data_IF_227706959080
#
_entry.id   IF_227706959080
#
_cell.length_a   1.000
_cell.length_b   1.000
_cell.length_c   1.000
_cell.angle_alpha   90.00
_cell.angle_beta   90.00
_cell.angle_gamma   90.00
#
_symmetry.space_group_name_H-M   'P 1'
#
loop_
_entity.id
_entity.type
_entity.pdbx_description
1 polymer ?
2 non-polymer ?
3 water ?
#
# COMPACT_ATOMS: atom_id res chain seq x y z
N UNK A 8 -2.79 -31.43 -36.43
CA UNK A 8 -1.53 -31.03 -35.80
C UNK A 8 -1.21 -31.90 -34.59
N UNK A 9 0.01 -32.44 -34.56
CA UNK A 9 0.41 -33.41 -33.53
C UNK A 9 1.28 -32.71 -32.50
N UNK A 10 0.67 -32.35 -31.38
CA UNK A 10 1.41 -31.77 -30.28
C UNK A 10 2.29 -32.84 -29.65
N UNK A 11 3.26 -32.44 -28.83
CA UNK A 11 4.09 -33.43 -28.13
C UNK A 11 3.27 -34.20 -27.10
N UNK A 12 3.89 -35.25 -26.57
CA UNK A 12 3.24 -36.10 -25.57
C UNK A 12 3.22 -35.42 -24.22
N UNK A 13 2.06 -35.34 -23.55
CA UNK A 13 2.02 -34.73 -22.21
C UNK A 13 2.98 -35.36 -21.23
N UNK A 14 3.44 -36.59 -21.51
CA UNK A 14 4.49 -37.19 -20.72
C UNK A 14 5.76 -36.36 -20.73
N UNK A 15 6.04 -35.65 -21.82
CA UNK A 15 7.26 -34.88 -21.96
C UNK A 15 7.03 -33.37 -22.00
N UNK A 16 5.78 -32.90 -22.11
CA UNK A 16 5.48 -31.47 -22.17
C UNK A 16 4.16 -31.28 -21.42
N UNK A 17 4.26 -30.85 -20.15
CA UNK A 17 3.15 -30.95 -19.21
C UNK A 17 1.95 -30.14 -19.66
N UNK A 18 2.17 -29.08 -20.42
CA UNK A 18 1.10 -28.13 -20.72
C UNK A 18 0.02 -28.73 -21.61
N UNK A 19 0.36 -29.72 -22.45
CA UNK A 19 -0.60 -30.19 -23.46
C UNK A 19 -1.45 -31.36 -22.97
N UNK A 20 -1.47 -31.62 -21.66
CA UNK A 20 -2.46 -32.51 -21.10
C UNK A 20 -3.83 -31.99 -21.50
N UNK A 21 -4.75 -32.89 -21.88
CA UNK A 21 -6.05 -32.43 -22.33
C UNK A 21 -6.75 -31.62 -21.24
N UNK A 22 -7.34 -30.48 -21.66
CA UNK A 22 -8.20 -29.71 -20.77
C UNK A 22 -9.29 -30.58 -20.20
N UNK A 23 -9.52 -30.46 -18.90
CA UNK A 23 -10.63 -31.15 -18.25
C UNK A 23 -10.93 -30.46 -16.92
N UNK A 24 -12.02 -30.91 -16.29
CA UNK A 24 -12.35 -30.37 -14.97
C UNK A 24 -11.30 -30.70 -13.93
N UNK A 25 -10.35 -31.59 -14.23
CA UNK A 25 -9.27 -31.90 -13.32
C UNK A 25 -8.11 -30.91 -13.41
N UNK A 26 -8.12 -29.99 -14.37
CA UNK A 26 -7.00 -29.05 -14.44
C UNK A 26 -7.32 -27.63 -14.87
N UNK A 27 -8.52 -27.34 -15.38
CA UNK A 27 -8.83 -25.98 -15.83
C UNK A 27 -10.33 -25.76 -15.73
N UNK A 28 -10.72 -24.57 -15.27
CA UNK A 28 -12.13 -24.24 -15.05
C UNK A 28 -12.40 -22.86 -15.61
N UNK A 29 -13.50 -22.73 -16.35
CA UNK A 29 -13.86 -21.46 -16.96
C UNK A 29 -15.15 -20.94 -16.37
N UNK A 30 -15.31 -19.62 -16.38
CA UNK A 30 -16.60 -19.04 -16.07
C UNK A 30 -17.60 -19.48 -17.13
N UNK A 31 -18.82 -19.79 -16.70
CA UNK A 31 -19.85 -20.26 -17.61
C UNK A 31 -21.12 -19.46 -17.36
N UNK A 32 -21.08 -18.19 -17.71
CA UNK A 32 -22.23 -17.31 -17.55
C UNK A 32 -22.54 -16.63 -18.86
N UNK A 33 -23.56 -15.77 -18.84
CA UNK A 33 -24.01 -15.14 -20.08
C UNK A 33 -23.02 -14.11 -20.59
N UNK A 34 -22.20 -13.54 -19.71
CA UNK A 34 -21.14 -12.65 -20.16
C UNK A 34 -19.96 -13.42 -20.75
N UNK A 35 -19.86 -14.72 -20.50
CA UNK A 35 -18.74 -15.51 -21.00
C UNK A 35 -19.10 -16.32 -22.25
N UNK A 36 -20.17 -15.96 -22.95
CA UNK A 36 -20.54 -16.70 -24.15
C UNK A 36 -19.55 -16.45 -25.28
N UNK A 37 -19.26 -15.18 -25.56
CA UNK A 37 -18.45 -14.79 -26.71
C UNK A 37 -17.05 -14.41 -26.28
N UNK A 38 -16.13 -14.44 -27.24
CA UNK A 38 -14.79 -13.94 -27.03
C UNK A 38 -13.88 -14.94 -26.31
N UNK A 39 -12.81 -14.39 -25.76
CA UNK A 39 -11.85 -15.19 -24.99
C UNK A 39 -12.55 -15.77 -23.76
N UNK A 40 -12.43 -17.07 -23.52
CA UNK A 40 -13.00 -17.62 -22.27
C UNK A 40 -12.34 -17.00 -21.05
N UNK A 41 -13.08 -16.96 -19.95
CA UNK A 41 -12.67 -16.33 -18.71
C UNK A 41 -12.23 -17.41 -17.74
N UNK A 42 -10.97 -17.39 -17.35
CA UNK A 42 -10.44 -18.46 -16.49
C UNK A 42 -10.95 -18.28 -15.07
N UNK A 43 -11.57 -19.32 -14.52
CA UNK A 43 -11.95 -19.33 -13.11
C UNK A 43 -10.87 -19.96 -12.24
N UNK A 44 -10.19 -20.98 -12.74
CA UNK A 44 -9.10 -21.58 -11.98
C UNK A 44 -8.45 -22.68 -12.78
N UNK A 45 -7.42 -23.28 -12.19
CA UNK A 45 -6.71 -24.36 -12.83
C UNK A 45 -5.43 -24.67 -12.07
N UNK A 46 -4.78 -25.74 -12.50
CA UNK A 46 -3.42 -26.02 -12.04
C UNK A 46 -2.50 -24.89 -12.50
N UNK A 47 -1.38 -24.72 -11.80
CA UNK A 47 -0.48 -23.63 -12.25
C UNK A 47 0.02 -23.91 -13.66
N UNK A 48 0.19 -25.18 -14.01
CA UNK A 48 0.57 -25.56 -15.37
C UNK A 48 -0.44 -25.03 -16.37
N UNK A 49 -1.75 -25.22 -16.11
CA UNK A 49 -2.76 -24.78 -17.07
C UNK A 49 -2.88 -23.26 -17.09
N UNK A 50 -2.70 -22.60 -15.93
CA UNK A 50 -2.65 -21.14 -15.90
C UNK A 50 -1.52 -20.61 -16.79
N UNK A 51 -0.33 -21.21 -16.70
CA UNK A 51 0.80 -20.83 -17.55
C UNK A 51 0.49 -21.07 -19.03
N UNK A 52 -0.13 -22.21 -19.35
CA UNK A 52 -0.49 -22.51 -20.75
C UNK A 52 -1.40 -21.42 -21.32
N UNK A 53 -2.45 -21.05 -20.58
CA UNK A 53 -3.37 -20.01 -21.01
C UNK A 53 -2.74 -18.62 -21.00
N UNK A 54 -1.80 -18.37 -20.08
CA UNK A 54 -1.02 -17.13 -20.06
C UNK A 54 -0.22 -16.94 -21.34
N UNK A 55 0.09 -18.02 -22.05
CA UNK A 55 0.94 -18.03 -23.23
C UNK A 55 0.29 -18.84 -24.33
N UNK A 56 -1.03 -18.69 -24.49
CA UNK A 56 -1.80 -19.55 -25.37
C UNK A 56 -1.52 -19.20 -26.84
N UNK A 57 -1.31 -20.23 -27.66
CA UNK A 57 -0.91 -19.96 -29.05
C UNK A 57 -2.03 -19.34 -29.88
N UNK A 58 -3.29 -19.66 -29.57
CA UNK A 58 -4.40 -19.33 -30.47
C UNK A 58 -4.69 -17.84 -30.51
N UNK A 59 -4.81 -17.21 -29.35
CA UNK A 59 -5.23 -15.82 -29.26
C UNK A 59 -4.35 -15.12 -28.23
N UNK A 60 -4.20 -13.80 -28.39
CA UNK A 60 -3.60 -13.01 -27.34
C UNK A 60 -4.63 -12.75 -26.24
N UNK A 61 -4.15 -12.59 -25.01
CA UNK A 61 -5.01 -12.42 -23.84
C UNK A 61 -4.40 -11.39 -22.90
N UNK A 62 -4.40 -10.13 -23.30
CA UNK A 62 -3.73 -9.10 -22.48
C UNK A 62 -4.38 -8.87 -21.12
N UNK A 63 -5.69 -9.05 -20.99
CA UNK A 63 -6.32 -8.89 -19.68
C UNK A 63 -5.80 -9.95 -18.70
N UNK A 64 -5.65 -11.20 -19.18
CA UNK A 64 -5.17 -12.27 -18.31
C UNK A 64 -3.70 -12.06 -17.95
N UNK A 65 -2.86 -11.68 -18.92
CA UNK A 65 -1.45 -11.40 -18.62
C UNK A 65 -1.35 -10.34 -17.54
N UNK A 66 -2.16 -9.28 -17.67
CA UNK A 66 -2.11 -8.20 -16.70
C UNK A 66 -2.52 -8.68 -15.32
N UNK A 67 -3.65 -9.39 -15.21
CA UNK A 67 -4.14 -9.84 -13.89
C UNK A 67 -3.20 -10.87 -13.29
N UNK A 68 -2.70 -11.78 -14.13
CA UNK A 68 -1.76 -12.80 -13.67
C UNK A 68 -0.52 -12.15 -13.07
N UNK A 69 0.13 -11.25 -13.81
CA UNK A 69 1.38 -10.70 -13.29
C UNK A 69 1.17 -9.83 -12.05
N UNK A 70 -0.04 -9.30 -11.83
CA UNK A 70 -0.33 -8.59 -10.59
C UNK A 70 -0.50 -9.54 -9.41
N UNK A 71 -1.10 -10.72 -9.65
CA UNK A 71 -1.60 -11.57 -8.57
C UNK A 71 -0.82 -12.84 -8.31
N UNK A 72 0.11 -13.23 -9.22
CA UNK A 72 0.63 -14.60 -9.16
C UNK A 72 1.40 -14.91 -7.87
N UNK A 73 1.94 -13.91 -7.18
CA UNK A 73 2.74 -14.19 -5.99
C UNK A 73 1.89 -14.77 -4.86
N UNK A 74 0.58 -14.66 -4.96
CA UNK A 74 -0.33 -15.33 -4.02
C UNK A 74 -0.49 -16.82 -4.30
N UNK A 75 0.12 -17.34 -5.37
CA UNK A 75 0.02 -18.78 -5.62
C UNK A 75 1.26 -19.40 -6.25
N UNK A 76 2.31 -18.63 -6.53
CA UNK A 76 3.48 -19.10 -7.25
C UNK A 76 4.64 -18.14 -6.93
N UNK A 77 5.85 -18.68 -6.64
CA UNK A 77 6.99 -17.80 -6.41
C UNK A 77 7.56 -17.26 -7.73
N UNK A 78 8.18 -16.08 -7.71
CA UNK A 78 8.85 -15.57 -8.91
C UNK A 78 9.82 -16.56 -9.56
N UNK A 79 10.67 -17.23 -8.76
CA UNK A 79 11.57 -18.21 -9.33
C UNK A 79 10.81 -19.35 -10.00
N UNK A 80 9.69 -19.75 -9.41
CA UNK A 80 8.86 -20.79 -10.00
C UNK A 80 8.20 -20.31 -11.29
N UNK A 81 7.74 -19.05 -11.32
CA UNK A 81 7.18 -18.49 -12.55
C UNK A 81 8.20 -18.52 -13.68
N UNK A 82 9.44 -18.07 -13.40
CA UNK A 82 10.45 -18.07 -14.46
C UNK A 82 10.73 -19.49 -14.95
N UNK A 83 10.79 -20.46 -14.03
CA UNK A 83 11.01 -21.85 -14.40
C UNK A 83 9.86 -22.37 -15.28
N UNK A 84 8.61 -22.04 -14.91
CA UNK A 84 7.47 -22.48 -15.72
C UNK A 84 7.49 -21.87 -17.12
N UNK A 85 7.89 -20.61 -17.25
CA UNK A 85 7.92 -19.97 -18.55
C UNK A 85 9.03 -20.55 -19.41
N UNK A 86 10.19 -20.86 -18.80
CA UNK A 86 11.27 -21.53 -19.54
C UNK A 86 10.85 -22.94 -19.96
N UNK A 87 10.18 -23.68 -19.06
CA UNK A 87 9.63 -25.00 -19.39
C UNK A 87 8.65 -24.92 -20.55
N UNK A 88 7.77 -23.91 -20.54
CA UNK A 88 6.85 -23.67 -21.65
C UNK A 88 7.60 -23.38 -22.96
N UNK A 89 8.70 -22.64 -22.87
CA UNK A 89 9.47 -22.22 -24.04
C UNK A 89 10.12 -23.41 -24.74
N UNK A 90 10.58 -24.39 -23.98
CA UNK A 90 11.39 -25.50 -24.48
C UNK A 90 10.47 -26.63 -24.93
N UNK A 91 9.84 -26.42 -26.09
CA UNK A 91 8.78 -27.30 -26.61
C UNK A 91 9.40 -28.50 -27.32
N UNK A 92 9.14 -29.73 -26.86
CA UNK A 92 9.73 -30.91 -27.50
C UNK A 92 9.08 -31.20 -28.85
N UNK A 93 9.75 -32.07 -29.60
CA UNK A 93 9.21 -32.57 -30.85
C UNK A 93 8.03 -33.51 -30.59
N UNK A 94 7.09 -33.61 -31.54
CA UNK A 94 5.89 -34.40 -31.29
C UNK A 94 6.19 -35.87 -30.95
N UNK A 95 5.26 -36.48 -30.21
CA UNK A 95 5.36 -37.88 -29.84
C UNK A 95 5.49 -38.77 -31.07
N UNK A 116 7.42 -28.49 -39.58
CA UNK A 116 6.04 -28.68 -39.97
C UNK A 116 5.25 -27.43 -39.59
N UNK A 117 3.96 -27.39 -39.94
CA UNK A 117 3.07 -26.33 -39.45
C UNK A 117 3.06 -26.23 -37.93
N UNK A 118 3.63 -27.21 -37.24
CA UNK A 118 3.88 -27.15 -35.81
C UNK A 118 4.60 -25.85 -35.44
N UNK A 119 5.66 -25.53 -36.18
CA UNK A 119 6.53 -24.43 -35.79
C UNK A 119 5.87 -23.08 -36.00
N UNK A 120 5.14 -22.92 -37.10
CA UNK A 120 4.57 -21.61 -37.40
C UNK A 120 3.24 -21.37 -36.71
N UNK A 121 2.44 -22.42 -36.51
CA UNK A 121 1.13 -22.27 -35.90
C UNK A 121 1.12 -22.51 -34.40
N UNK A 122 2.06 -23.30 -33.88
CA UNK A 122 2.11 -23.56 -32.44
C UNK A 122 3.36 -22.96 -31.78
N UNK A 123 4.54 -23.45 -32.15
CA UNK A 123 5.77 -23.11 -31.42
C UNK A 123 6.04 -21.61 -31.46
N UNK A 124 6.10 -21.04 -32.67
CA UNK A 124 6.43 -19.62 -32.78
C UNK A 124 5.43 -18.74 -32.06
N UNK A 125 4.11 -18.96 -32.20
CA UNK A 125 3.19 -18.15 -31.37
C UNK A 125 3.46 -18.32 -29.89
N UNK A 126 3.74 -19.54 -29.41
CA UNK A 126 3.92 -19.74 -27.97
C UNK A 126 5.18 -19.03 -27.48
N UNK A 127 6.29 -19.20 -28.20
CA UNK A 127 7.51 -18.54 -27.76
C UNK A 127 7.36 -17.03 -27.81
N UNK A 128 6.68 -16.50 -28.83
CA UNK A 128 6.37 -15.07 -28.87
C UNK A 128 5.46 -14.68 -27.71
N UNK A 129 4.47 -15.53 -27.37
CA UNK A 129 3.62 -15.23 -26.23
C UNK A 129 4.44 -15.16 -24.94
N UNK A 130 5.41 -16.07 -24.79
CA UNK A 130 6.25 -16.08 -23.59
C UNK A 130 7.08 -14.80 -23.52
N UNK A 131 7.70 -14.42 -24.65
CA UNK A 131 8.47 -13.19 -24.65
C UNK A 131 7.59 -11.98 -24.34
N UNK A 132 6.32 -12.01 -24.73
CA UNK A 132 5.43 -10.93 -24.36
C UNK A 132 5.22 -10.87 -22.84
N UNK A 133 5.08 -12.03 -22.21
CA UNK A 133 4.94 -12.09 -20.76
C UNK A 133 6.19 -11.53 -20.09
N UNK A 134 7.38 -11.95 -20.56
CA UNK A 134 8.64 -11.40 -20.04
C UNK A 134 8.68 -9.87 -20.17
N UNK A 135 8.26 -9.34 -21.32
CA UNK A 135 8.25 -7.90 -21.51
C UNK A 135 7.34 -7.21 -20.50
N UNK A 136 6.11 -7.70 -20.36
CA UNK A 136 5.19 -7.11 -19.38
C UNK A 136 5.73 -7.20 -17.96
N UNK A 137 6.34 -8.34 -17.64
CA UNK A 137 6.91 -8.57 -16.31
C UNK A 137 7.99 -7.55 -15.97
N UNK A 138 8.94 -7.32 -16.87
CA UNK A 138 10.02 -6.38 -16.56
C UNK A 138 9.51 -4.94 -16.65
N UNK A 139 8.48 -4.70 -17.48
CA UNK A 139 7.96 -3.35 -17.65
C UNK A 139 7.19 -2.89 -16.41
N UNK A 140 6.36 -3.78 -15.86
CA UNK A 140 5.44 -3.38 -14.80
C UNK A 140 5.73 -4.00 -13.43
N UNK A 141 6.54 -5.04 -13.34
CA UNK A 141 6.84 -5.61 -12.04
C UNK A 141 8.33 -5.86 -11.91
N UNK A 142 9.14 -4.89 -12.30
CA UNK A 142 10.58 -5.09 -12.23
C UNK A 142 11.07 -5.24 -10.78
N UNK A 143 10.26 -4.84 -9.79
CA UNK A 143 10.65 -5.04 -8.40
C UNK A 143 10.94 -6.52 -8.08
N UNK A 144 10.27 -7.47 -8.73
CA UNK A 144 10.64 -8.87 -8.51
C UNK A 144 12.13 -9.08 -8.75
N UNK A 145 12.68 -8.42 -9.78
CA UNK A 145 14.07 -8.60 -10.15
C UNK A 145 14.99 -7.78 -9.25
N UNK A 146 14.51 -6.64 -8.78
CA UNK A 146 15.28 -5.84 -7.82
C UNK A 146 15.45 -6.58 -6.51
N UNK A 147 14.42 -7.30 -6.08
CA UNK A 147 14.45 -8.05 -4.82
C UNK A 147 15.23 -9.36 -4.92
N UNK A 148 15.47 -9.88 -6.13
CA UNK A 148 16.11 -11.18 -6.27
C UNK A 148 17.08 -11.09 -7.46
N UNK A 149 18.33 -10.75 -7.19
CA UNK A 149 19.32 -10.62 -8.26
C UNK A 149 19.54 -11.91 -9.01
N UNK A 150 19.37 -13.06 -8.35
CA UNK A 150 19.54 -14.32 -9.06
C UNK A 150 18.41 -14.52 -10.06
N UNK A 151 17.19 -14.09 -9.71
CA UNK A 151 16.09 -14.13 -10.68
C UNK A 151 16.46 -13.38 -11.95
N UNK A 152 17.05 -12.19 -11.81
CA UNK A 152 17.47 -11.41 -12.97
C UNK A 152 18.59 -12.11 -13.74
N UNK A 153 19.57 -12.69 -13.01
CA UNK A 153 20.65 -13.45 -13.64
C UNK A 153 20.09 -14.54 -14.53
N UNK A 154 19.09 -15.27 -14.03
CA UNK A 154 18.44 -16.33 -14.80
C UNK A 154 17.76 -15.76 -16.02
N UNK A 155 17.01 -14.67 -15.85
CA UNK A 155 16.28 -14.11 -17.00
C UNK A 155 17.25 -13.65 -18.08
N UNK A 156 18.30 -12.92 -17.68
CA UNK A 156 19.22 -12.38 -18.68
C UNK A 156 19.95 -13.49 -19.41
N UNK A 157 20.38 -14.53 -18.69
CA UNK A 157 21.04 -15.65 -19.35
C UNK A 157 20.08 -16.36 -20.32
N UNK A 158 18.84 -16.59 -19.88
CA UNK A 158 17.88 -17.24 -20.76
C UNK A 158 17.62 -16.41 -22.02
N UNK A 159 17.31 -15.11 -21.87
CA UNK A 159 16.99 -14.26 -23.02
C UNK A 159 18.18 -14.18 -23.99
N UNK A 160 19.40 -14.12 -23.45
CA UNK A 160 20.56 -14.04 -24.32
C UNK A 160 20.82 -15.35 -25.07
N UNK A 161 20.17 -16.45 -24.68
CA UNK A 161 20.27 -17.68 -25.44
C UNK A 161 19.24 -17.77 -26.57
N UNK A 162 18.29 -16.86 -26.63
CA UNK A 162 17.20 -16.91 -27.61
C UNK A 162 17.71 -16.11 -28.81
N UNK A 163 18.38 -16.80 -29.73
CA UNK A 163 19.06 -16.11 -30.82
C UNK A 163 18.37 -16.31 -32.15
N UNK A 164 17.18 -16.92 -32.14
CA UNK A 164 16.43 -17.09 -33.37
C UNK A 164 16.04 -15.78 -34.01
N UNK A 165 15.85 -15.84 -35.34
CA UNK A 165 15.60 -14.61 -36.11
C UNK A 165 14.23 -14.00 -35.78
N UNK A 166 13.20 -14.83 -35.69
CA UNK A 166 11.86 -14.33 -35.37
C UNK A 166 11.78 -13.69 -33.97
N UNK A 167 12.70 -14.03 -33.07
CA UNK A 167 12.61 -13.54 -31.70
C UNK A 167 13.39 -12.25 -31.45
N UNK A 168 14.17 -11.78 -32.42
CA UNK A 168 15.16 -10.74 -32.12
C UNK A 168 14.49 -9.43 -31.72
N UNK A 169 13.40 -9.06 -32.38
CA UNK A 169 12.74 -7.81 -32.01
C UNK A 169 12.24 -7.84 -30.56
N UNK A 170 11.74 -8.99 -30.11
CA UNK A 170 11.27 -9.08 -28.72
C UNK A 170 12.43 -9.09 -27.74
N UNK A 171 13.47 -9.88 -28.03
CA UNK A 171 14.66 -9.88 -27.17
C UNK A 171 15.19 -8.46 -26.99
N UNK A 172 15.32 -7.72 -28.10
CA UNK A 172 15.85 -6.36 -27.99
C UNK A 172 14.92 -5.46 -27.18
N UNK A 173 13.59 -5.63 -27.33
CA UNK A 173 12.65 -4.82 -26.55
C UNK A 173 12.80 -5.08 -25.06
N UNK A 174 12.89 -6.35 -24.68
CA UNK A 174 13.07 -6.71 -23.27
C UNK A 174 14.39 -6.15 -22.75
N UNK A 175 15.45 -6.28 -23.55
CA UNK A 175 16.77 -5.84 -23.08
C UNK A 175 16.78 -4.34 -22.86
N UNK A 176 16.06 -3.60 -23.71
CA UNK A 176 16.01 -2.15 -23.58
C UNK A 176 15.30 -1.74 -22.30
N UNK A 177 14.23 -2.45 -21.93
CA UNK A 177 13.54 -2.16 -20.69
C UNK A 177 14.44 -2.45 -19.49
N UNK A 178 15.10 -3.62 -19.50
CA UNK A 178 16.00 -3.98 -18.41
C UNK A 178 17.11 -2.94 -18.26
N UNK A 179 17.68 -2.49 -19.38
CA UNK A 179 18.64 -1.39 -19.33
C UNK A 179 18.05 -0.15 -18.67
N UNK A 180 16.85 0.26 -19.11
CA UNK A 180 16.23 1.47 -18.58
C UNK A 180 15.89 1.33 -17.10
N UNK A 181 15.49 0.13 -16.67
CA UNK A 181 15.08 -0.06 -15.29
C UNK A 181 16.27 0.08 -14.34
N UNK A 182 17.41 -0.48 -14.71
CA UNK A 182 18.62 -0.28 -13.91
C UNK A 182 19.10 1.17 -13.95
N UNK A 183 18.79 1.90 -15.03
CA UNK A 183 19.25 3.29 -15.13
C UNK A 183 18.72 4.15 -14.01
N UNK A 184 17.63 3.75 -13.36
CA UNK A 184 17.07 4.50 -12.25
C UNK A 184 17.22 3.72 -10.94
N UNK A 193 13.00 16.74 -7.56
CA UNK A 193 11.65 17.31 -7.45
C UNK A 193 11.53 18.61 -8.24
N UNK A 194 10.67 18.58 -9.26
CA UNK A 194 10.39 19.76 -10.08
C UNK A 194 8.96 20.19 -9.78
N UNK A 195 8.81 21.44 -9.34
CA UNK A 195 7.51 21.98 -8.97
C UNK A 195 6.80 22.53 -10.20
N UNK A 196 5.53 22.15 -10.38
CA UNK A 196 4.76 22.61 -11.53
C UNK A 196 4.17 24.00 -11.31
N UNK A 197 4.21 24.50 -10.09
CA UNK A 197 3.72 25.81 -9.67
C UNK A 197 4.41 26.13 -8.35
N UNK A 198 4.42 27.40 -7.91
CA UNK A 198 5.22 27.74 -6.71
C UNK A 198 4.62 27.15 -5.45
N UNK A 199 5.39 26.44 -4.64
CA UNK A 199 4.88 25.95 -3.35
C UNK A 199 4.85 27.05 -2.30
N UNK A 200 4.03 26.92 -1.25
CA UNK A 200 3.97 27.97 -0.22
C UNK A 200 5.26 28.04 0.59
N UNK A 201 5.52 29.17 1.24
CA UNK A 201 6.68 29.24 2.14
C UNK A 201 6.49 28.35 3.36
N UNK A 202 7.60 27.82 3.86
CA UNK A 202 7.58 26.93 5.01
C UNK A 202 7.27 27.71 6.28
N UNK A 203 6.37 27.17 7.10
CA UNK A 203 5.87 27.85 8.30
C UNK A 203 6.63 27.40 9.54
N UNK A 204 7.01 28.38 10.38
CA UNK A 204 7.74 28.16 11.62
C UNK A 204 6.98 28.79 12.79
N UNK A 205 7.11 28.19 13.98
CA UNK A 205 6.41 28.64 15.17
C UNK A 205 7.45 28.96 16.25
N UNK A 206 7.60 28.10 17.26
CA UNK A 206 8.58 28.36 18.33
C UNK A 206 9.93 27.75 17.98
N UNK A 207 9.97 26.50 17.54
CA UNK A 207 11.20 25.90 17.04
C UNK A 207 11.66 26.62 15.77
N UNK A 208 12.94 26.97 15.73
CA UNK A 208 13.52 27.64 14.58
C UNK A 208 14.35 26.65 13.76
N UNK A 209 14.63 26.97 12.50
CA UNK A 209 15.33 25.99 11.64
C UNK A 209 16.70 25.61 12.18
N UNK A 210 17.13 24.39 11.83
CA UNK A 210 18.39 23.84 12.27
C UNK A 210 18.38 23.20 13.64
N UNK A 211 17.53 23.69 14.55
CA UNK A 211 17.54 23.23 15.94
C UNK A 211 16.51 22.13 16.15
N UNK A 212 16.86 20.96 15.62
CA UNK A 212 15.99 19.78 15.72
C UNK A 212 15.76 19.39 17.17
N UNK A 213 16.71 19.70 18.06
CA UNK A 213 16.57 19.32 19.46
C UNK A 213 15.37 19.97 20.13
N UNK A 214 14.90 21.09 19.59
CA UNK A 214 13.71 21.76 20.12
C UNK A 214 12.42 21.34 19.42
N UNK A 215 12.48 20.43 18.45
CA UNK A 215 11.27 20.01 17.72
C UNK A 215 10.36 19.20 18.64
N UNK A 216 9.08 19.57 18.65
CA UNK A 216 8.03 18.99 19.49
C UNK A 216 6.71 19.24 18.77
N UNK A 217 5.69 18.43 19.10
CA UNK A 217 4.34 18.69 18.62
C UNK A 217 3.93 20.15 18.81
N UNK A 218 4.23 20.73 19.98
CA UNK A 218 3.71 22.06 20.29
C UNK A 218 4.64 23.20 19.88
N UNK A 219 5.90 22.91 19.54
CA UNK A 219 6.84 23.96 19.15
C UNK A 219 6.99 24.10 17.65
N UNK A 220 6.74 23.06 16.87
CA UNK A 220 6.65 23.23 15.43
C UNK A 220 5.33 23.92 15.07
N UNK A 221 5.26 24.41 13.86
CA UNK A 221 4.04 25.07 13.42
C UNK A 221 3.03 24.01 13.01
N UNK A 222 1.77 24.09 13.48
CA UNK A 222 0.79 23.05 13.10
C UNK A 222 0.57 22.94 11.59
N UNK A 223 0.65 24.04 10.85
CA UNK A 223 0.54 23.94 9.38
C UNK A 223 1.65 23.06 8.82
N UNK A 224 2.89 23.34 9.25
CA UNK A 224 4.03 22.66 8.67
C UNK A 224 4.14 21.22 9.16
N UNK A 225 3.70 20.93 10.38
CA UNK A 225 3.59 19.52 10.81
C UNK A 225 2.66 18.77 9.87
N UNK A 226 1.49 19.34 9.58
CA UNK A 226 0.56 18.70 8.64
C UNK A 226 1.19 18.53 7.27
N UNK A 227 1.84 19.57 6.75
CA UNK A 227 2.44 19.50 5.42
C UNK A 227 3.53 18.42 5.37
N UNK A 228 4.42 18.41 6.36
CA UNK A 228 5.55 17.49 6.28
C UNK A 228 5.10 16.06 6.47
N UNK A 229 4.10 15.83 7.35
CA UNK A 229 3.57 14.48 7.47
C UNK A 229 2.84 14.06 6.21
N UNK A 230 2.17 14.99 5.52
CA UNK A 230 1.49 14.68 4.26
C UNK A 230 2.49 14.31 3.17
N UNK A 231 3.61 15.03 3.08
CA UNK A 231 4.63 14.66 2.10
C UNK A 231 5.19 13.28 2.41
N UNK A 232 5.44 13.00 3.69
CA UNK A 232 5.98 11.70 4.09
C UNK A 232 4.98 10.59 3.76
N UNK A 233 3.72 10.77 4.17
CA UNK A 233 2.70 9.76 3.91
C UNK A 233 2.40 9.61 2.42
N UNK A 234 2.39 10.71 1.67
CA UNK A 234 2.18 10.61 0.22
C UNK A 234 3.28 9.76 -0.41
N UNK A 235 4.53 9.98 0.00
CA UNK A 235 5.66 9.21 -0.54
C UNK A 235 5.52 7.72 -0.22
N UNK A 236 5.15 7.40 1.02
CA UNK A 236 4.92 6.02 1.39
C UNK A 236 3.77 5.42 0.59
N UNK A 237 2.65 6.16 0.45
CA UNK A 237 1.50 5.65 -0.29
C UNK A 237 1.87 5.35 -1.72
N UNK A 238 2.59 6.28 -2.37
CA UNK A 238 2.88 6.18 -3.79
C UNK A 238 3.79 5.01 -4.12
N UNK A 239 4.49 4.46 -3.12
CA UNK A 239 5.40 3.33 -3.33
C UNK A 239 4.77 1.95 -3.19
N UNK A 240 3.54 1.86 -2.69
CA UNK A 240 2.88 0.59 -2.47
C UNK A 240 2.38 0.00 -3.79
N UNK A 241 2.77 -1.33 -4.09
CA UNK A 241 2.26 -2.00 -5.28
C UNK A 241 1.04 -2.85 -4.92
N UNK A 242 0.11 -2.99 -5.87
CA UNK A 242 -1.05 -3.87 -5.68
C UNK A 242 -0.67 -5.28 -5.26
N UNK A 243 0.42 -5.79 -5.81
CA UNK A 243 0.87 -7.14 -5.48
C UNK A 243 1.29 -7.26 -4.02
N UNK A 244 1.49 -6.14 -3.31
CA UNK A 244 1.81 -6.24 -1.89
C UNK A 244 0.57 -6.54 -1.04
N UNK A 245 -0.62 -6.43 -1.62
CA UNK A 245 -1.88 -6.70 -0.94
C UNK A 245 -2.54 -8.01 -1.37
N UNK A 246 -2.33 -8.45 -2.61
CA UNK A 246 -3.04 -9.63 -3.11
C UNK A 246 -2.64 -10.85 -2.29
N UNK A 247 -3.64 -11.63 -1.87
CA UNK A 247 -3.38 -12.81 -1.09
C UNK A 247 -3.03 -12.57 0.35
N UNK A 248 -3.35 -11.38 0.88
CA UNK A 248 -2.97 -11.00 2.24
C UNK A 248 -1.49 -11.32 2.51
N UNK A 249 -0.64 -11.10 1.50
CA UNK A 249 0.76 -11.50 1.66
C UNK A 249 1.49 -10.71 2.73
N UNK A 250 0.99 -9.53 3.13
CA UNK A 250 1.69 -8.79 4.18
C UNK A 250 1.49 -9.40 5.56
N UNK A 251 0.57 -10.35 5.70
CA UNK A 251 0.35 -11.05 6.97
C UNK A 251 0.98 -12.43 6.99
N UNK A 252 1.64 -12.85 5.90
CA UNK A 252 2.20 -14.19 5.75
C UNK A 252 3.71 -14.18 5.96
N UNK A 253 4.31 -15.37 5.88
CA UNK A 253 5.67 -15.52 6.37
C UNK A 253 6.69 -14.80 5.48
N UNK A 254 6.38 -14.62 4.19
CA UNK A 254 7.23 -13.90 3.25
C UNK A 254 6.84 -12.42 3.12
N UNK A 255 6.27 -11.84 4.19
CA UNK A 255 5.73 -10.48 4.13
C UNK A 255 6.80 -9.43 3.87
N UNK A 256 7.98 -9.57 4.51
CA UNK A 256 8.99 -8.55 4.33
C UNK A 256 9.52 -8.50 2.90
N UNK A 257 9.33 -9.58 2.13
CA UNK A 257 9.71 -9.62 0.71
C UNK A 257 8.57 -9.18 -0.18
N UNK A 258 7.36 -9.67 0.08
CA UNK A 258 6.24 -9.40 -0.81
C UNK A 258 5.63 -8.02 -0.56
N UNK A 259 5.75 -7.48 0.66
CA UNK A 259 5.00 -6.26 1.01
C UNK A 259 5.87 -5.22 1.72
N UNK A 260 7.06 -4.91 1.20
CA UNK A 260 7.95 -4.01 1.94
C UNK A 260 7.44 -2.58 2.05
N UNK A 261 6.79 -2.08 1.01
CA UNK A 261 6.33 -0.69 1.08
C UNK A 261 5.07 -0.57 1.91
N UNK A 262 4.17 -1.52 1.75
CA UNK A 262 3.00 -1.61 2.60
C UNK A 262 3.39 -1.72 4.07
N UNK A 263 4.37 -2.58 4.40
CA UNK A 263 4.76 -2.69 5.81
C UNK A 263 5.34 -1.37 6.33
N UNK A 264 6.11 -0.67 5.51
CA UNK A 264 6.60 0.66 5.91
C UNK A 264 5.44 1.59 6.23
N UNK A 265 4.40 1.60 5.38
CA UNK A 265 3.25 2.48 5.56
C UNK A 265 2.51 2.14 6.84
N UNK A 266 2.34 0.83 7.13
CA UNK A 266 1.64 0.41 8.34
C UNK A 266 2.43 0.81 9.59
N UNK A 267 3.75 0.62 9.55
CA UNK A 267 4.59 0.95 10.70
C UNK A 267 4.58 2.44 10.96
N UNK A 268 4.62 3.25 9.89
CA UNK A 268 4.50 4.70 10.04
C UNK A 268 3.19 5.07 10.71
N UNK A 269 2.09 4.50 10.23
CA UNK A 269 0.77 4.83 10.79
C UNK A 269 0.70 4.43 12.25
N UNK A 270 1.20 3.23 12.60
CA UNK A 270 1.21 2.83 14.01
C UNK A 270 2.02 3.79 14.85
N UNK A 271 3.20 4.20 14.37
CA UNK A 271 4.05 5.06 15.16
C UNK A 271 3.45 6.45 15.35
N UNK A 272 2.85 7.02 14.31
CA UNK A 272 2.29 8.36 14.44
C UNK A 272 1.05 8.37 15.32
N UNK A 273 0.15 7.40 15.14
CA UNK A 273 -1.02 7.28 15.99
C UNK A 273 -0.61 7.17 17.46
N UNK A 274 0.35 6.29 17.75
CA UNK A 274 0.84 6.15 19.13
C UNK A 274 1.52 7.42 19.61
N UNK A 275 2.24 8.12 18.72
CA UNK A 275 2.85 9.40 19.10
C UNK A 275 1.79 10.43 19.48
N UNK A 276 0.69 10.52 18.72
CA UNK A 276 -0.34 11.47 19.12
C UNK A 276 -0.90 11.12 20.49
N UNK A 277 -1.13 9.82 20.75
CA UNK A 277 -1.69 9.41 22.04
C UNK A 277 -0.73 9.73 23.18
N UNK A 278 0.56 9.45 22.96
CA UNK A 278 1.59 9.74 23.96
C UNK A 278 1.63 11.22 24.30
N UNK A 279 1.59 12.07 23.27
CA UNK A 279 1.59 13.52 23.47
C UNK A 279 0.42 13.96 24.35
N UNK A 280 -0.76 13.38 24.14
CA UNK A 280 -1.93 13.76 24.93
C UNK A 280 -1.78 13.26 26.37
N UNK A 281 -1.51 11.97 26.53
CA UNK A 281 -1.61 11.34 27.84
C UNK A 281 -0.43 11.74 28.74
N UNK A 282 0.71 12.08 28.14
CA UNK A 282 1.86 12.52 28.94
C UNK A 282 1.80 14.01 29.29
N UNK A 283 0.81 14.74 28.79
CA UNK A 283 0.58 16.13 29.19
C UNK A 283 -0.24 16.06 30.46
N UNK A 284 0.46 15.94 31.60
CA UNK A 284 -0.23 15.74 32.88
C UNK A 284 -0.97 17.00 33.31
N UNK A 285 -0.39 18.17 33.03
CA UNK A 285 -1.03 19.43 33.37
C UNK A 285 -2.28 19.61 32.51
N UNK A 286 -3.41 19.92 33.16
CA UNK A 286 -4.69 19.92 32.46
C UNK A 286 -4.71 20.96 31.34
N UNK A 287 -4.28 22.18 31.64
CA UNK A 287 -4.29 23.26 30.65
C UNK A 287 -3.43 22.92 29.45
N UNK A 288 -2.23 22.41 29.69
CA UNK A 288 -1.37 21.97 28.58
C UNK A 288 -2.03 20.85 27.77
N UNK A 289 -2.70 19.91 28.44
CA UNK A 289 -3.27 18.79 27.71
C UNK A 289 -4.41 19.24 26.80
N UNK A 290 -5.27 20.14 27.28
CA UNK A 290 -6.29 20.73 26.40
C UNK A 290 -5.64 21.42 25.21
N UNK A 291 -4.51 22.11 25.44
CA UNK A 291 -3.81 22.77 24.36
C UNK A 291 -3.24 21.77 23.35
N UNK A 292 -2.73 20.63 23.84
CA UNK A 292 -2.18 19.61 22.97
C UNK A 292 -3.27 19.00 22.10
N UNK A 293 -4.39 18.60 22.73
CA UNK A 293 -5.49 18.05 21.96
C UNK A 293 -6.01 19.07 20.96
N UNK A 294 -6.09 20.34 21.37
CA UNK A 294 -6.52 21.40 20.46
C UNK A 294 -5.57 21.54 19.29
N UNK A 295 -4.27 21.44 19.54
CA UNK A 295 -3.29 21.55 18.47
C UNK A 295 -3.41 20.37 17.51
N UNK A 296 -3.68 19.19 18.06
CA UNK A 296 -3.86 18.02 17.19
C UNK A 296 -5.09 18.22 16.32
N UNK A 297 -6.15 18.82 16.86
CA UNK A 297 -7.33 19.06 16.02
C UNK A 297 -6.99 20.06 14.90
N UNK A 298 -6.19 21.10 15.20
CA UNK A 298 -5.74 22.01 14.15
C UNK A 298 -4.95 21.27 13.07
N UNK A 299 -4.05 20.37 13.47
CA UNK A 299 -3.31 19.56 12.50
C UNK A 299 -4.28 18.75 11.64
N UNK A 300 -5.29 18.15 12.28
CA UNK A 300 -6.32 17.42 11.55
C UNK A 300 -7.00 18.31 10.51
N UNK A 301 -7.32 19.56 10.88
CA UNK A 301 -7.94 20.48 9.92
C UNK A 301 -7.02 20.73 8.72
N UNK A 302 -5.73 20.93 8.96
CA UNK A 302 -4.84 21.11 7.82
C UNK A 302 -4.73 19.82 6.99
N UNK A 303 -4.65 18.65 7.64
CA UNK A 303 -4.72 17.39 6.89
C UNK A 303 -5.96 17.35 6.00
N UNK A 304 -7.12 17.74 6.55
CA UNK A 304 -8.35 17.80 5.76
C UNK A 304 -8.19 18.73 4.55
N UNK A 305 -7.66 19.93 4.78
CA UNK A 305 -7.46 20.88 3.71
C UNK A 305 -6.53 20.33 2.62
N UNK A 306 -5.62 19.45 3.00
CA UNK A 306 -4.67 18.83 2.08
C UNK A 306 -5.18 17.55 1.43
N UNK A 307 -6.41 17.11 1.74
CA UNK A 307 -6.92 15.80 1.30
C UNK A 307 -6.02 14.66 1.77
N UNK A 308 -5.32 14.84 2.90
CA UNK A 308 -4.59 13.74 3.52
C UNK A 308 -5.54 13.05 4.48
N UNK A 309 -6.36 12.16 3.91
CA UNK A 309 -7.31 11.44 4.74
C UNK A 309 -6.64 10.37 5.58
N UNK A 310 -5.47 9.89 5.15
CA UNK A 310 -4.68 9.01 5.98
C UNK A 310 -4.32 9.70 7.29
N UNK A 311 -3.81 10.92 7.22
CA UNK A 311 -3.54 11.69 8.43
C UNK A 311 -4.78 11.98 9.27
N UNK A 312 -5.87 12.37 8.61
CA UNK A 312 -7.14 12.63 9.30
C UNK A 312 -7.52 11.42 10.17
N UNK A 313 -7.53 10.23 9.57
CA UNK A 313 -8.00 9.05 10.28
C UNK A 313 -6.94 8.48 11.23
N UNK A 314 -5.66 8.81 11.06
CA UNK A 314 -4.68 8.53 12.11
C UNK A 314 -5.00 9.31 13.38
N UNK A 315 -5.40 10.58 13.24
CA UNK A 315 -5.76 11.35 14.41
C UNK A 315 -7.07 10.84 15.00
N UNK A 316 -8.04 10.49 14.14
CA UNK A 316 -9.28 9.88 14.62
C UNK A 316 -8.98 8.62 15.41
N UNK A 317 -8.08 7.77 14.89
CA UNK A 317 -7.73 6.53 15.61
C UNK A 317 -7.16 6.86 16.97
N UNK A 318 -6.25 7.83 17.04
CA UNK A 318 -5.64 8.20 18.30
C UNK A 318 -6.69 8.70 19.30
N UNK A 319 -7.55 9.64 18.87
CA UNK A 319 -8.52 10.21 19.81
C UNK A 319 -9.60 9.20 20.18
N UNK A 320 -9.82 8.15 19.39
CA UNK A 320 -10.77 7.11 19.76
C UNK A 320 -10.14 5.98 20.57
N UNK A 321 -8.84 6.01 20.81
CA UNK A 321 -8.22 4.91 21.51
C UNK A 321 -8.70 4.89 22.96
N UNK A 322 -8.49 3.76 23.63
CA UNK A 322 -9.05 3.62 24.98
C UNK A 322 -8.39 4.56 25.95
N UNK A 323 -7.12 4.92 25.74
CA UNK A 323 -6.43 5.80 26.68
C UNK A 323 -6.84 7.26 26.53
N UNK A 324 -7.20 7.70 25.33
CA UNK A 324 -7.56 9.09 25.09
C UNK A 324 -9.09 9.31 25.16
N UNK A 325 -9.88 8.37 24.62
CA UNK A 325 -11.32 8.59 24.50
C UNK A 325 -11.96 8.79 25.86
N UNK A 326 -11.38 8.20 26.89
CA UNK A 326 -11.90 8.27 28.26
C UNK A 326 -11.56 9.58 28.97
N UNK A 327 -10.84 10.50 28.33
CA UNK A 327 -10.43 11.76 28.97
C UNK A 327 -11.53 12.84 28.82
N UNK A 328 -12.68 12.56 29.46
CA UNK A 328 -13.86 13.43 29.33
C UNK A 328 -13.57 14.88 29.70
N UNK A 329 -12.78 15.12 30.75
CA UNK A 329 -12.53 16.50 31.17
C UNK A 329 -11.76 17.26 30.10
N UNK A 330 -10.81 16.58 29.44
CA UNK A 330 -10.03 17.23 28.39
C UNK A 330 -10.90 17.58 27.19
N UNK A 331 -11.74 16.65 26.73
CA UNK A 331 -12.64 16.96 25.61
C UNK A 331 -13.66 18.04 25.96
N UNK A 332 -14.17 18.05 27.22
CA UNK A 332 -15.12 19.08 27.63
C UNK A 332 -14.53 20.49 27.52
N UNK A 333 -13.24 20.64 27.80
CA UNK A 333 -12.63 21.96 27.82
C UNK A 333 -12.30 22.51 26.43
N UNK A 334 -12.49 21.72 25.38
CA UNK A 334 -12.25 22.20 24.02
C UNK A 334 -13.21 23.31 23.64
N UNK A 335 -12.71 24.25 22.83
CA UNK A 335 -13.60 25.16 22.12
C UNK A 335 -14.65 24.36 21.35
N UNK A 336 -15.89 24.87 21.38
CA UNK A 336 -16.97 24.22 20.65
C UNK A 336 -16.61 24.03 19.18
N UNK A 337 -15.95 25.03 18.57
CA UNK A 337 -15.67 24.91 17.14
C UNK A 337 -14.63 23.82 16.86
N UNK A 338 -13.71 23.58 17.79
CA UNK A 338 -12.74 22.50 17.61
C UNK A 338 -13.37 21.14 17.85
N UNK A 339 -14.30 21.05 18.80
CA UNK A 339 -15.00 19.78 18.98
C UNK A 339 -15.80 19.42 17.74
N UNK A 340 -16.41 20.42 17.10
CA UNK A 340 -17.15 20.18 15.87
C UNK A 340 -16.24 19.65 14.77
N UNK A 341 -15.08 20.29 14.58
CA UNK A 341 -14.12 19.81 13.60
C UNK A 341 -13.80 18.35 13.87
N UNK A 342 -13.47 18.01 15.12
CA UNK A 342 -13.16 16.63 15.47
C UNK A 342 -14.36 15.70 15.25
N UNK A 343 -15.56 16.11 15.69
CA UNK A 343 -16.73 15.25 15.55
C UNK A 343 -16.99 14.93 14.08
N UNK A 344 -16.83 15.92 13.21
CA UNK A 344 -17.05 15.67 11.78
C UNK A 344 -16.08 14.64 11.25
N UNK A 345 -14.80 14.76 11.63
CA UNK A 345 -13.79 13.80 11.20
C UNK A 345 -14.10 12.41 11.72
N UNK A 346 -14.46 12.29 13.00
CA UNK A 346 -14.79 10.98 13.55
C UNK A 346 -15.96 10.37 12.80
N UNK A 347 -16.92 11.19 12.38
CA UNK A 347 -18.07 10.68 11.64
C UNK A 347 -17.70 10.15 10.26
N UNK A 348 -16.55 10.56 9.70
CA UNK A 348 -16.07 9.95 8.46
C UNK A 348 -15.89 8.44 8.60
N UNK A 349 -15.39 7.99 9.76
CA UNK A 349 -15.09 6.57 9.95
C UNK A 349 -16.31 5.73 10.31
N UNK A 350 -17.42 6.35 10.69
CA UNK A 350 -18.55 5.57 11.18
C UNK A 350 -19.23 4.83 10.04
N UNK A 351 -20.01 3.81 10.40
CA UNK A 351 -20.80 3.04 9.44
C UNK A 351 -19.93 2.54 8.30
N UNK A 352 -18.85 1.84 8.66
CA UNK A 352 -17.91 1.26 7.70
C UNK A 352 -17.32 2.32 6.77
N UNK A 353 -16.95 3.47 7.34
CA UNK A 353 -16.32 4.58 6.61
C UNK A 353 -17.23 5.12 5.48
N UNK A 354 -18.54 5.11 5.72
CA UNK A 354 -19.47 5.49 4.66
C UNK A 354 -19.20 6.92 4.18
N UNK A 355 -19.10 7.87 5.09
CA UNK A 355 -18.90 9.27 4.71
C UNK A 355 -17.49 9.49 4.17
N UNK A 356 -16.50 8.77 4.67
CA UNK A 356 -15.15 8.88 4.10
C UNK A 356 -15.13 8.46 2.63
N UNK A 357 -15.78 7.34 2.31
CA UNK A 357 -15.75 6.87 0.93
C UNK A 357 -16.41 7.89 0.00
N UNK A 358 -17.50 8.51 0.47
CA UNK A 358 -18.13 9.58 -0.28
C UNK A 358 -17.17 10.73 -0.49
N UNK A 359 -16.52 11.17 0.59
CA UNK A 359 -15.62 12.32 0.51
C UNK A 359 -14.48 12.06 -0.47
N UNK A 360 -13.87 10.87 -0.39
CA UNK A 360 -12.73 10.55 -1.24
C UNK A 360 -13.10 10.66 -2.71
N UNK A 361 -14.26 10.14 -3.09
CA UNK A 361 -14.67 10.17 -4.48
C UNK A 361 -14.94 11.60 -4.98
N UNK A 362 -15.12 12.57 -4.08
CA UNK A 362 -15.49 13.93 -4.50
C UNK A 362 -14.32 14.89 -4.67
N UNK A 363 -13.13 14.58 -4.14
CA UNK A 363 -12.10 15.62 -4.07
C UNK A 363 -11.25 15.66 -5.34
N UNK A 364 -10.43 16.71 -5.46
CA UNK A 364 -9.44 16.80 -6.53
C UNK A 364 -8.08 16.46 -5.95
N UNK A 365 -7.37 15.44 -6.45
CA UNK A 365 -5.99 15.19 -6.00
C UNK A 365 -5.12 16.43 -6.17
N UNK A 366 -3.95 16.49 -5.51
CA UNK A 366 -3.34 15.42 -4.71
C UNK A 366 -4.12 15.06 -3.46
N UNK A 367 -4.01 13.80 -3.09
CA UNK A 367 -4.69 13.25 -1.92
C UNK A 367 -3.82 12.13 -1.36
N UNK A 368 -4.00 11.84 -0.07
CA UNK A 368 -3.45 10.60 0.48
C UNK A 368 -4.63 9.81 1.01
N UNK A 369 -5.04 8.74 0.34
CA UNK A 369 -6.20 7.97 0.81
C UNK A 369 -5.92 7.29 2.14
N UNK A 370 -6.97 7.05 2.90
CA UNK A 370 -6.85 6.25 4.11
C UNK A 370 -6.49 4.82 3.73
N UNK A 371 -5.30 4.38 4.14
CA UNK A 371 -4.84 3.08 3.64
C UNK A 371 -5.50 1.92 4.36
N UNK A 372 -5.84 2.10 5.64
CA UNK A 372 -6.36 1.00 6.44
C UNK A 372 -7.55 0.29 5.82
N UNK A 373 -8.39 1.02 5.08
CA UNK A 373 -9.62 0.43 4.57
C UNK A 373 -9.37 -0.56 3.43
N UNK A 374 -8.35 -0.33 2.59
CA UNK A 374 -7.99 -1.35 1.59
C UNK A 374 -7.56 -2.64 2.29
N UNK A 375 -6.79 -2.52 3.37
CA UNK A 375 -6.33 -3.69 4.09
C UNK A 375 -7.50 -4.48 4.66
N UNK A 376 -8.46 -3.77 5.28
CA UNK A 376 -9.64 -4.40 5.85
C UNK A 376 -10.46 -5.11 4.78
N UNK A 377 -10.68 -4.44 3.63
CA UNK A 377 -11.50 -5.03 2.57
C UNK A 377 -10.83 -6.21 1.88
N UNK A 378 -9.51 -6.16 1.73
CA UNK A 378 -8.82 -7.33 1.17
C UNK A 378 -8.82 -8.49 2.17
N UNK A 379 -8.62 -8.20 3.46
CA UNK A 379 -8.66 -9.29 4.43
C UNK A 379 -10.02 -9.97 4.42
N UNK A 380 -11.10 -9.19 4.32
CA UNK A 380 -12.43 -9.80 4.21
C UNK A 380 -12.55 -10.66 2.96
N UNK A 381 -12.03 -10.18 1.82
CA UNK A 381 -12.17 -10.93 0.58
C UNK A 381 -11.28 -12.16 0.58
N UNK A 382 -10.07 -12.03 1.13
CA UNK A 382 -9.18 -13.18 1.26
C UNK A 382 -9.82 -14.28 2.11
N UNK A 383 -10.46 -13.90 3.22
CA UNK A 383 -11.03 -14.89 4.12
C UNK A 383 -12.36 -15.46 3.62
N UNK A 384 -13.08 -14.72 2.78
CA UNK A 384 -14.36 -15.18 2.28
C UNK A 384 -14.30 -16.08 1.06
N UNK A 385 -13.12 -16.23 0.46
CA UNK A 385 -12.96 -16.98 -0.78
C UNK A 385 -11.81 -17.96 -0.59
N UNK A 386 -11.99 -19.20 -1.03
CA UNK A 386 -10.94 -20.19 -0.85
C UNK A 386 -9.86 -20.02 -1.90
N UNK A 387 -8.60 -20.25 -1.47
CA UNK A 387 -7.47 -20.16 -2.40
C UNK A 387 -7.58 -21.20 -3.50
N UNK A 388 -8.16 -22.35 -3.21
CA UNK A 388 -8.25 -23.46 -4.15
C UNK A 388 -9.71 -23.80 -4.43
N UNK A 389 -9.98 -24.19 -5.67
CA UNK A 389 -11.29 -24.70 -6.05
C UNK A 389 -11.50 -26.14 -5.56
N UNK A 395 -5.79 -29.44 -6.32
CA UNK A 395 -4.69 -28.49 -6.52
C UNK A 395 -5.02 -27.41 -7.57
N UNK A 396 -6.30 -27.06 -7.68
CA UNK A 396 -6.75 -26.10 -8.68
C UNK A 396 -6.80 -24.73 -8.03
N UNK A 397 -5.88 -23.85 -8.43
CA UNK A 397 -5.85 -22.48 -7.95
C UNK A 397 -7.16 -21.80 -8.31
N UNK A 398 -7.76 -21.10 -7.35
CA UNK A 398 -8.94 -20.27 -7.63
C UNK A 398 -8.47 -18.93 -8.19
N UNK A 399 -8.51 -18.79 -9.52
CA UNK A 399 -8.03 -17.56 -10.11
C UNK A 399 -9.07 -16.45 -10.06
N UNK A 400 -10.36 -16.80 -10.11
CA UNK A 400 -11.38 -15.77 -9.98
C UNK A 400 -11.26 -15.04 -8.65
N UNK A 401 -10.78 -15.71 -7.60
CA UNK A 401 -10.51 -15.03 -6.34
C UNK A 401 -9.45 -13.94 -6.51
N UNK A 402 -8.38 -14.26 -7.23
CA UNK A 402 -7.34 -13.26 -7.49
C UNK A 402 -7.87 -12.13 -8.36
N UNK A 403 -8.71 -12.45 -9.35
CA UNK A 403 -9.28 -11.39 -10.18
C UNK A 403 -10.09 -10.41 -9.33
N UNK A 404 -10.85 -10.93 -8.35
CA UNK A 404 -11.64 -10.07 -7.47
C UNK A 404 -10.74 -9.20 -6.59
N UNK A 405 -9.72 -9.79 -5.99
CA UNK A 405 -8.78 -9.02 -5.19
C UNK A 405 -8.07 -7.97 -6.03
N UNK A 406 -7.72 -8.32 -7.27
CA UNK A 406 -7.06 -7.35 -8.14
C UNK A 406 -7.95 -6.15 -8.41
N UNK A 407 -9.27 -6.34 -8.37
CA UNK A 407 -10.19 -5.21 -8.52
C UNK A 407 -10.03 -4.23 -7.37
N UNK A 408 -10.01 -4.72 -6.14
CA UNK A 408 -9.81 -3.84 -4.98
C UNK A 408 -8.45 -3.15 -5.06
N UNK A 409 -7.38 -3.94 -5.22
CA UNK A 409 -6.05 -3.34 -5.19
C UNK A 409 -5.85 -2.35 -6.34
N UNK A 410 -6.57 -2.54 -7.45
CA UNK A 410 -6.41 -1.63 -8.57
C UNK A 410 -6.79 -0.20 -8.25
N UNK A 411 -7.67 -0.01 -7.26
CA UNK A 411 -8.18 1.32 -6.91
C UNK A 411 -7.11 2.22 -6.32
N UNK A 412 -6.06 1.63 -5.73
CA UNK A 412 -5.02 2.42 -5.09
C UNK A 412 -4.27 3.28 -6.10
N UNK A 413 -4.16 2.83 -7.35
CA UNK A 413 -3.23 3.47 -8.28
C UNK A 413 -3.70 4.83 -8.78
N UNK A 414 -5.00 5.12 -8.79
CA UNK A 414 -5.47 6.39 -9.34
C UNK A 414 -5.04 7.60 -8.51
N UNK A 415 -4.60 7.40 -7.27
CA UNK A 415 -4.17 8.47 -6.38
C UNK A 415 -2.66 8.52 -6.20
N UNK A 416 -1.89 7.77 -7.01
CA UNK A 416 -0.46 7.63 -6.81
C UNK A 416 0.36 8.48 -7.76
N UNK A 417 -0.25 9.24 -8.66
CA UNK A 417 0.52 9.95 -9.66
C UNK A 417 0.32 11.46 -9.62
N UNK A 418 -0.14 12.01 -8.50
CA UNK A 418 -0.23 13.46 -8.35
C UNK A 418 0.58 13.88 -7.13
N UNK A 419 1.72 14.54 -7.32
CA UNK A 419 2.52 14.97 -6.16
C UNK A 419 1.96 16.25 -5.56
N UNK A 420 2.27 16.44 -4.29
CA UNK A 420 1.91 17.66 -3.58
C UNK A 420 2.86 18.78 -3.97
N UNK A 421 2.30 19.98 -4.11
CA UNK A 421 3.08 21.18 -4.35
C UNK A 421 3.48 21.81 -3.00
N UNK A 422 4.32 21.06 -2.27
CA UNK A 422 4.83 21.44 -0.96
C UNK A 422 6.31 21.13 -0.88
N UNK A 423 7.07 22.04 -0.32
CA UNK A 423 8.51 21.86 -0.17
C UNK A 423 8.83 21.00 1.05
N UNK A 424 9.72 20.03 0.86
CA UNK A 424 10.21 19.24 1.99
C UNK A 424 11.01 20.12 2.94
N UNK A 425 10.79 19.95 4.25
CA UNK A 425 11.65 20.53 5.24
C UNK A 425 12.52 19.40 5.78
N UNK A 426 13.81 19.33 5.41
CA UNK A 426 14.59 18.10 5.69
C UNK A 426 14.69 17.72 7.16
N UNK A 427 14.85 18.68 8.07
CA UNK A 427 14.93 18.36 9.49
C UNK A 427 13.60 17.86 10.03
N UNK A 428 12.49 18.51 9.65
CA UNK A 428 11.19 18.03 10.08
C UNK A 428 10.92 16.65 9.52
N UNK A 429 11.35 16.42 8.29
CA UNK A 429 11.18 15.11 7.67
C UNK A 429 11.91 14.03 8.46
N UNK A 430 13.19 14.29 8.77
CA UNK A 430 13.97 13.40 9.62
C UNK A 430 13.30 13.16 10.97
N UNK A 431 12.77 14.22 11.58
CA UNK A 431 12.09 14.12 12.87
C UNK A 431 10.93 13.12 12.81
N UNK A 432 10.03 13.28 11.83
CA UNK A 432 8.88 12.39 11.76
C UNK A 432 9.25 11.00 11.26
N UNK A 433 10.30 10.86 10.43
CA UNK A 433 10.72 9.52 10.04
C UNK A 433 11.35 8.76 11.22
N UNK A 434 11.84 9.47 12.23
CA UNK A 434 12.51 8.84 13.37
C UNK A 434 11.64 8.72 14.60
N UNK A 435 10.34 8.99 14.48
CA UNK A 435 9.43 8.82 15.61
C UNK A 435 9.46 7.37 16.08
N UNK A 436 9.65 7.21 17.40
CA UNK A 436 9.64 5.89 18.02
C UNK A 436 9.00 6.01 19.39
N UNK A 437 7.70 6.30 19.44
CA UNK A 437 7.04 6.45 20.75
C UNK A 437 7.19 5.24 21.64
N UNK A 438 7.27 4.04 21.06
CA UNK A 438 7.32 2.85 21.90
C UNK A 438 8.65 2.69 22.63
N UNK A 439 9.69 3.38 22.15
CA UNK A 439 11.02 3.20 22.72
C UNK A 439 11.46 1.77 22.50
N UNK A 440 11.91 1.12 23.58
CA UNK A 440 12.31 -0.28 23.52
C UNK A 440 11.17 -1.23 23.91
N UNK A 441 10.09 -0.72 24.48
CA UNK A 441 8.99 -1.57 24.89
C UNK A 441 8.25 -2.15 23.67
N UNK A 442 7.49 -3.22 23.92
CA UNK A 442 6.60 -3.75 22.90
C UNK A 442 5.39 -2.81 22.74
N UNK A 443 4.58 -3.07 21.71
CA UNK A 443 3.38 -2.26 21.53
C UNK A 443 2.36 -2.56 22.62
N UNK A 444 2.24 -3.83 22.99
CA UNK A 444 1.39 -4.19 24.12
C UNK A 444 1.85 -3.51 25.40
N UNK A 445 3.17 -3.50 25.65
CA UNK A 445 3.68 -2.84 26.85
C UNK A 445 3.41 -1.35 26.79
N UNK A 446 3.63 -0.73 25.61
CA UNK A 446 3.45 0.72 25.51
C UNK A 446 1.99 1.11 25.69
N UNK A 447 1.08 0.37 25.06
CA UNK A 447 -0.33 0.74 25.19
C UNK A 447 -0.85 0.47 26.60
N UNK A 448 -0.25 -0.49 27.31
CA UNK A 448 -0.54 -0.62 28.73
C UNK A 448 -0.05 0.60 29.50
N UNK A 449 1.16 1.08 29.17
CA UNK A 449 1.68 2.31 29.77
C UNK A 449 0.74 3.48 29.52
N UNK A 450 0.30 3.66 28.27
CA UNK A 450 -0.62 4.76 27.96
C UNK A 450 -1.89 4.69 28.78
N UNK A 451 -2.44 3.49 28.97
CA UNK A 451 -3.70 3.40 29.70
C UNK A 451 -3.50 3.72 31.18
N UNK A 452 -2.44 3.19 31.79
CA UNK A 452 -2.17 3.51 33.19
C UNK A 452 -1.88 4.99 33.39
N UNK A 453 -1.23 5.62 32.41
CA UNK A 453 -0.98 7.05 32.48
C UNK A 453 -2.29 7.83 32.35
N UNK A 454 -3.21 7.35 31.50
CA UNK A 454 -4.53 7.97 31.37
C UNK A 454 -5.29 7.90 32.70
N UNK A 455 -5.28 6.74 33.36
CA UNK A 455 -5.91 6.61 34.68
C UNK A 455 -5.28 7.52 35.72
N UNK A 456 -3.99 7.82 35.59
CA UNK A 456 -3.32 8.71 36.51
C UNK A 456 -3.81 10.15 36.37
N UNK A 457 -3.94 10.62 35.12
CA UNK A 457 -4.24 12.03 34.93
C UNK A 457 -5.72 12.31 35.08
N UNK A 458 -6.59 11.34 34.74
CA UNK A 458 -8.04 11.49 34.93
C UNK A 458 -8.55 10.17 35.51
N UNK A 459 -8.50 10.02 36.84
CA UNK A 459 -8.85 8.74 37.47
C UNK A 459 -10.30 8.35 37.22
N UNK A 460 -10.55 7.04 37.23
CA UNK A 460 -11.90 6.54 37.02
C UNK A 460 -12.64 6.58 38.36
N UNK A 461 -12.93 7.80 38.80
CA UNK A 461 -13.75 8.02 39.98
C UNK A 461 -14.46 9.36 39.81
N UNK A 462 -15.47 9.64 40.63
CA UNK A 462 -16.23 10.88 40.44
C UNK A 462 -15.52 12.16 40.93
N UNK A 463 -14.34 12.06 41.53
CA UNK A 463 -13.67 13.28 41.99
C UNK A 463 -13.09 14.05 40.80
N UNK A 464 -12.98 15.36 40.96
CA UNK A 464 -12.22 16.18 40.03
C UNK A 464 -10.80 15.63 39.91
N UNK A 465 -10.17 15.78 38.75
CA UNK A 465 -8.83 15.23 38.57
C UNK A 465 -7.81 15.91 39.47
N UNK A 466 -6.76 15.21 39.89
CA UNK A 466 -5.65 15.89 40.54
C UNK A 466 -5.02 16.88 39.58
N UNK A 467 -4.31 17.85 40.15
CA UNK A 467 -3.70 18.91 39.38
C UNK A 467 -2.20 18.71 39.39
N UNK A 468 -1.62 18.60 38.21
CA UNK A 468 -0.23 18.34 37.94
C UNK A 468 0.40 19.57 37.30
N UNK A 469 1.65 19.88 37.63
CA UNK A 469 2.34 21.00 36.98
C UNK A 469 2.86 20.61 35.61
N UNK A 470 3.13 21.64 34.80
CA UNK A 470 3.83 21.42 33.54
C UNK A 470 5.29 21.06 33.81
N UNK A 471 5.84 20.27 32.90
CA UNK A 471 7.28 20.02 32.85
C UNK A 471 7.96 20.82 31.76
N UNK A 472 7.22 21.27 30.76
CA UNK A 472 7.72 22.12 29.69
C UNK A 472 7.41 23.57 29.97
N UNK A 473 8.11 24.45 29.24
CA UNK A 473 7.98 25.88 29.44
C UNK A 473 7.49 26.65 28.22
N UNK A 474 7.39 26.01 27.05
CA UNK A 474 6.96 26.73 25.85
C UNK A 474 5.55 27.28 26.03
N UNK A 475 5.25 28.38 25.33
CA UNK A 475 3.88 28.90 25.31
C UNK A 475 2.92 27.86 24.75
N UNK A 476 1.74 27.76 25.36
CA UNK A 476 0.66 26.92 24.83
C UNK A 476 -0.14 27.58 23.69
N UNK A 477 0.12 28.85 23.40
CA UNK A 477 -0.67 29.58 22.41
C UNK A 477 -0.39 29.06 21.00
N UNK A 478 -1.48 28.70 20.29
CA UNK A 478 -1.28 28.25 18.91
C UNK A 478 -1.12 29.44 17.97
N UNK A 479 -0.26 29.32 16.95
CA UNK A 479 -0.21 30.35 15.90
C UNK A 479 -1.40 30.30 14.96
N UNK A 480 -2.27 29.30 15.11
CA UNK A 480 -3.38 29.10 14.20
C UNK A 480 -2.92 28.38 12.95
N UNK A 481 -3.87 28.16 12.05
CA UNK A 481 -3.58 27.43 10.82
C UNK A 481 -3.82 28.29 9.58
N UNK A 482 -3.97 29.58 9.74
CA UNK A 482 -3.91 30.39 8.55
C UNK A 482 -2.46 30.78 8.29
N UNK A 483 -1.94 30.61 7.08
CA UNK A 483 -0.50 30.86 6.86
C UNK A 483 -0.12 32.30 7.14
N UNK A 484 1.04 32.47 7.76
CA UNK A 484 1.51 33.77 8.26
C UNK A 484 1.93 34.72 7.14
X LIG B 1 8.46 -1.34 -11.92
X LIG B 1 9.03 -2.02 -10.74
X LIG B 1 7.15 -0.77 -11.53
X LIG B 1 9.34 -0.24 -12.32
X LIG B 1 8.28 -2.21 -13.07
#
# INVERSE_FOLDING_TARGET
>A
GAMAEQQLRLPSPEVYRFVVKDSEENIVFEDNLQSRSGIPIIKGGTVVKLIERLTYHMYADPNFVRTFLTTYRSFCKPQELLSLLIERFEIPEPEPTDADKLAIEKGEQPISADLKRFRKEYVQPVQLRILNVFRHWVEHHFYDFERDLYLLERLESFISSVRGKAMKKWVESIAKIIRRKKQAQANGVSHNITFASPPPPIEWHISKPGHIETFDLMTLHPIEIARQLTLLESDLYRKVQPSELVGSVWTKEDKEINSPNLLKMIRHTTNLTLWFEKCIVEAENFEERVAVLSRIIEILQVFQDLNNFNGVLEIVSAVNSVSVYRLDHTFEALQERKRKILDEAVELSQDHFKKYLVKLKSINPPCVPFFGIYLTNILKTEEGNNDFLTRHGKDLINFSKRRKVAEITGEIQQYQNQPYCLRIEPDMRRFFENLNPMGSASEKEFTDYLFNKSLEIEPRNPKQPPRFPRKSTFSLKSPGIRPNTGRHGS
>B hetero
1 SO4 S O1 O2 O3 O4
#
